data_IF_704872683993
#
_entry.id   IF_704872683993
#
_cell.length_a   1.000
_cell.length_b   1.000
_cell.length_c   1.000
_cell.angle_alpha   90.00
_cell.angle_beta   90.00
_cell.angle_gamma   90.00
#
_symmetry.space_group_name_H-M   'P 1'
#
loop_
_entity.id
_entity.type
_entity.pdbx_description
1 polymer ?
#
# COMPACT_ATOMS: atom_id res chain seq x y z
N UNK A 1 20.14 -0.10 -31.59
CA UNK A 1 19.02 0.92 -31.50
C UNK A 1 17.97 0.61 -31.45
N UNK A 2 16.81 0.15 -30.73
CA UNK A 2 15.73 -0.39 -30.78
C UNK A 2 14.67 0.54 -30.05
N UNK A 3 13.90 1.11 -30.03
CA UNK A 3 13.38 2.56 -28.75
C UNK A 3 12.11 2.21 -29.05
N UNK A 4 11.89 1.34 -27.88
CA UNK A 4 10.28 1.37 -27.56
C UNK A 4 9.45 2.71 -27.22
N UNK A 5 8.73 2.79 -28.03
CA UNK A 5 7.60 4.28 -28.13
C UNK A 5 6.90 3.42 -27.30
N UNK A 6 6.62 3.68 -25.89
CA UNK A 6 5.02 3.67 -25.24
C UNK A 6 4.05 4.28 -25.80
N UNK A 7 3.15 4.08 -26.84
CA UNK A 7 2.30 4.63 -27.20
C UNK A 7 1.34 4.00 -26.18
N UNK A 8 1.07 5.91 -25.31
CA UNK A 8 0.28 5.82 -24.38
C UNK A 8 -0.83 5.71 -24.86
N UNK A 9 -1.84 5.31 -24.19
CA UNK A 9 -3.37 5.60 -25.20
C UNK A 9 -3.80 6.77 -25.00
N UNK A 10 -4.35 7.24 -26.15
CA UNK A 10 -5.16 8.40 -26.62
C UNK A 10 -5.94 8.76 -25.48
N UNK A 11 -6.85 7.80 -25.38
CA UNK A 11 -8.04 8.58 -23.92
C UNK A 11 -7.12 8.76 -22.90
N UNK A 12 -6.43 8.24 -22.02
CA UNK A 12 -6.04 8.80 -20.89
C UNK A 12 -4.85 10.08 -21.13
N UNK A 13 -4.86 10.41 -22.13
CA UNK A 13 -4.37 12.07 -22.47
C UNK A 13 -5.36 12.76 -22.81
N UNK A 14 -6.66 12.97 -23.34
CA UNK A 14 -7.66 14.15 -23.50
C UNK A 14 -8.25 13.90 -22.16
N UNK A 15 -8.77 13.04 -21.05
CA UNK A 15 -9.23 13.07 -20.17
C UNK A 15 -8.21 13.91 -19.32
N UNK A 16 -6.87 14.16 -19.19
CA UNK A 16 -6.32 14.51 -18.41
C UNK A 16 -6.22 16.20 -19.30
N UNK A 17 -6.00 16.22 -19.98
CA UNK A 17 -6.42 17.60 -20.81
C UNK A 17 -7.60 18.24 -20.39
N UNK A 18 -9.01 17.69 -19.87
CA UNK A 18 -9.72 18.38 -20.20
C UNK A 18 -10.34 18.67 -18.11
N UNK A 19 -9.39 17.58 -17.75
CA UNK A 19 -9.39 17.97 -15.97
C UNK A 19 -8.44 18.94 -15.30
N UNK A 20 -7.50 19.31 -16.55
CA UNK A 20 -6.12 20.03 -16.27
C UNK A 20 -6.99 21.81 -16.68
N UNK A 21 -7.98 21.71 -17.89
CA UNK A 21 -8.51 23.19 -17.97
C UNK A 21 -9.28 23.21 -16.64
N UNK A 22 -9.89 22.21 -16.69
CA UNK A 22 -11.48 22.66 -15.51
C UNK A 22 -10.85 22.63 -14.13
N UNK A 23 -9.47 22.29 -13.59
CA UNK A 23 -8.54 22.98 -12.81
C UNK A 23 -7.92 24.06 -12.94
N UNK A 24 -7.73 24.49 -14.15
CA UNK A 24 -7.40 26.02 -14.14
C UNK A 24 -8.05 26.88 -14.71
N UNK A 25 -9.83 26.84 -14.60
CA UNK A 25 -10.87 27.22 -14.67
C UNK A 25 -11.03 28.54 -13.88
N UNK A 26 -11.38 29.43 -13.09
CA UNK A 26 -11.82 29.68 -11.95
C UNK A 26 -13.13 29.97 -12.06
N UNK A 27 -14.26 29.54 -12.59
CA UNK A 27 -15.60 29.18 -12.97
C UNK A 27 -15.92 27.85 -13.77
N UNK A 28 -17.43 27.19 -13.65
CA UNK A 28 -17.41 26.49 -14.19
C UNK A 28 -17.78 26.46 -15.76
N UNK A 29 -17.08 25.45 -16.49
CA UNK A 29 -17.14 25.33 -17.60
C UNK A 29 -18.63 24.74 -18.79
N UNK A 30 -19.22 24.71 -20.04
CA UNK A 30 -19.75 24.20 -20.63
C UNK A 30 -18.98 23.09 -21.52
N UNK A 31 -19.39 22.12 -21.60
CA UNK A 31 -19.35 20.91 -23.06
C UNK A 31 -18.52 21.65 -24.02
N UNK A 32 -19.16 22.65 -24.49
CA UNK A 32 -18.71 23.38 -25.63
C UNK A 32 -17.58 24.54 -25.54
N UNK A 33 -17.96 25.19 -24.55
CA UNK A 33 -16.67 25.87 -24.03
C UNK A 33 -15.22 25.04 -23.75
N UNK A 34 -15.47 23.73 -22.92
CA UNK A 34 -14.37 23.07 -23.17
C UNK A 34 -14.07 22.50 -24.17
N UNK A 35 -14.80 22.02 -25.42
CA UNK A 35 -14.41 21.79 -26.77
C UNK A 35 -13.96 22.52 -27.34
N UNK A 36 -14.37 24.12 -27.76
CA UNK A 36 -13.76 25.04 -28.25
C UNK A 36 -12.22 25.47 -27.96
N UNK A 37 -12.01 25.44 -26.80
CA UNK A 37 -10.68 25.31 -25.43
C UNK A 37 -9.22 24.18 -25.95
N UNK A 38 -9.98 23.24 -26.02
CA UNK A 38 -8.97 21.90 -26.18
C UNK A 38 -9.24 21.51 -28.01
N UNK A 39 -9.99 22.30 -28.99
CA UNK A 39 -10.06 21.63 -30.15
C UNK A 39 -10.28 20.28 -30.48
N UNK A 40 -11.64 19.93 -29.75
CA UNK A 40 -11.81 18.77 -30.07
C UNK A 40 -13.42 18.56 -29.92
N UNK A 41 -14.43 17.69 -30.22
CA UNK A 41 -15.71 17.70 -30.67
C UNK A 41 -16.15 17.52 -29.51
N UNK A 42 -17.50 17.66 -29.36
CA UNK A 42 -18.59 18.34 -28.01
C UNK A 42 -18.46 16.49 -27.59
N UNK A 43 -18.83 15.56 -28.22
CA UNK A 43 -18.97 13.92 -27.57
C UNK A 43 -18.01 14.12 -27.07
N UNK A 44 -16.48 14.10 -27.46
CA UNK A 44 -15.23 13.52 -26.91
C UNK A 44 -15.25 13.93 -25.63
N UNK A 45 -15.68 15.31 -25.01
CA UNK A 45 -15.73 15.96 -23.93
C UNK A 45 -16.49 15.72 -23.23
N UNK A 46 -17.62 15.12 -23.64
CA UNK A 46 -18.51 14.56 -22.54
C UNK A 46 -18.04 13.31 -22.61
N UNK A 47 -17.95 12.41 -22.96
CA UNK A 47 -17.09 10.84 -22.85
C UNK A 47 -16.25 11.17 -21.72
N UNK A 48 -15.79 12.15 -21.78
CA UNK A 48 -14.44 12.49 -20.62
C UNK A 48 -15.06 12.81 -19.23
N UNK A 49 -15.97 13.82 -19.31
CA UNK A 49 -16.91 14.27 -18.17
C UNK A 49 -17.35 13.21 -17.52
N UNK A 50 -18.02 12.23 -18.05
CA UNK A 50 -18.73 11.11 -17.61
C UNK A 50 -17.85 10.55 -17.02
N UNK A 51 -16.65 9.83 -17.33
CA UNK A 51 -15.81 9.18 -16.46
C UNK A 51 -15.11 9.95 -15.29
N UNK A 52 -15.09 11.24 -15.89
CA UNK A 52 -14.41 12.13 -14.54
C UNK A 52 -15.18 12.74 -13.38
N UNK A 53 -17.04 12.74 -13.81
CA UNK A 53 -18.21 12.74 -13.08
C UNK A 53 -18.22 11.51 -11.94
N UNK A 54 -18.10 10.47 -12.47
CA UNK A 54 -18.34 9.02 -11.66
C UNK A 54 -16.84 8.48 -11.04
N UNK A 55 -15.90 9.55 -11.22
CA UNK A 55 -14.62 9.47 -10.15
C UNK A 55 -14.32 10.79 -9.71
N UNK A 56 -15.50 11.06 -9.24
CA UNK A 56 -15.55 12.22 -8.16
C UNK A 56 -14.62 13.20 -8.26
N UNK A 57 -14.07 13.62 -9.62
CA UNK A 57 -13.05 14.49 -9.96
C UNK A 57 -13.49 15.85 -10.40
N UNK A 58 -14.59 15.68 -11.03
CA UNK A 58 -15.63 16.77 -11.25
C UNK A 58 -17.16 16.74 -11.07
N UNK A 59 -17.60 18.12 -10.98
CA UNK A 59 -18.57 17.97 -10.50
C UNK A 59 -19.96 19.23 -11.20
N UNK A 60 -21.17 18.65 -11.77
CA UNK A 60 -21.82 19.39 -12.41
C UNK A 60 -22.39 20.74 -11.32
N UNK A 61 -21.74 21.84 -12.17
CA UNK A 61 -22.79 23.08 -10.85
C UNK A 61 -23.83 23.38 -11.59
N UNK A 62 -24.29 23.96 -10.72
CA UNK A 62 -26.18 24.92 -11.17
C UNK A 62 -25.79 25.95 -11.71
N UNK A 63 -26.25 26.60 -12.33
CA UNK A 63 -25.80 28.03 -13.48
C UNK A 63 -27.46 28.11 -12.88
N UNK A 64 -26.95 29.42 -12.47
CA UNK A 64 -28.27 30.06 -12.18
C UNK A 64 -29.30 30.81 -13.15
N UNK A 65 -30.45 30.85 -13.49
CA UNK A 65 -31.02 31.21 -14.68
C UNK A 65 -30.95 31.89 -15.31
N UNK A 66 -30.62 32.23 -16.44
CA UNK A 66 -30.62 33.88 -16.96
C UNK A 66 -31.25 33.22 -18.80
N UNK A 67 -31.97 33.35 -18.94
CA UNK A 67 -32.76 33.51 -20.58
C UNK A 67 -34.08 32.33 -20.83
N UNK A 68 -34.93 32.15 -21.35
CA UNK A 68 -35.96 31.10 -21.90
C UNK A 68 -34.81 29.81 -22.39
N UNK A 69 -35.50 28.89 -21.88
CA UNK A 69 -34.81 28.04 -22.60
C UNK A 69 -33.82 26.54 -21.77
N UNK A 70 -33.67 25.63 -21.63
CA UNK A 70 -32.59 24.34 -20.79
C UNK A 70 -31.29 25.16 -20.88
N UNK A 71 -30.60 25.57 -19.45
CA UNK A 71 -29.76 25.86 -19.03
C UNK A 71 -28.75 24.83 -19.28
N UNK A 72 -27.59 25.34 -19.96
CA UNK A 72 -26.20 24.39 -20.51
C UNK A 72 -25.77 23.78 -19.17
N UNK A 73 -25.56 22.28 -19.77
CA UNK A 73 -24.77 21.99 -18.10
C UNK A 73 -23.18 22.17 -18.35
N UNK A 74 -23.11 22.91 -16.69
CA UNK A 74 -21.95 23.21 -16.43
C UNK A 74 -20.95 22.66 -15.68
N UNK A 75 -19.89 22.25 -15.45
CA UNK A 75 -18.64 21.37 -14.67
C UNK A 75 -17.32 22.18 -13.80
N UNK A 76 -17.75 21.55 -13.00
CA UNK A 76 -16.47 22.39 -12.44
C UNK A 76 -15.57 20.98 -11.91
N UNK A 77 -14.04 21.31 -11.68
CA UNK A 77 -13.21 20.58 -11.21
C UNK A 77 -13.92 20.79 -9.62
N UNK A 78 -13.67 18.80 -8.87
CA UNK A 78 -13.65 19.54 -7.92
C UNK A 78 -12.25 19.62 -7.08
N UNK A 79 -12.42 20.81 -5.62
CA UNK A 79 -10.98 21.32 -5.77
C UNK A 79 -10.63 20.61 -4.23
N UNK A 80 -10.03 19.42 -4.40
CA UNK A 80 -9.41 18.00 -3.79
C UNK A 80 -8.16 17.85 -4.37
N UNK A 81 -7.03 17.41 -3.20
CA UNK A 81 -5.99 16.44 -3.76
C UNK A 81 -6.44 15.27 -4.63
N UNK A 82 -5.91 15.24 -5.89
CA UNK A 82 -5.96 14.02 -6.39
C UNK A 82 -5.90 12.82 -5.91
N UNK A 83 -6.67 11.74 -5.14
CA UNK A 83 -6.70 10.73 -4.86
C UNK A 83 -6.27 9.78 -6.08
N UNK A 84 -6.56 9.86 -7.44
CA UNK A 84 -6.45 9.32 -8.19
C UNK A 84 -4.91 9.39 -8.75
N UNK A 85 -4.05 10.42 -8.29
CA UNK A 85 -2.80 10.73 -9.15
C UNK A 85 -1.62 9.71 -8.61
N UNK A 86 -0.96 9.99 -8.91
CA UNK A 86 0.56 8.86 -9.15
C UNK A 86 0.90 8.98 -7.52
N UNK A 87 1.35 7.48 -6.57
CA UNK A 87 1.52 7.64 -5.34
C UNK A 87 3.12 7.01 -5.66
N UNK A 88 3.97 7.31 -4.90
CA UNK A 88 5.66 7.61 -4.50
C UNK A 88 5.66 6.61 -3.37
N UNK A 89 4.89 5.88 -2.67
CA UNK A 89 4.88 5.04 -1.43
C UNK A 89 6.92 4.39 -1.63
N UNK A 90 7.45 4.04 -2.34
CA UNK A 90 8.32 3.69 -2.34
C UNK A 90 9.32 4.46 -1.96
N UNK A 91 8.96 5.79 -2.61
CA UNK A 91 10.18 6.77 -2.16
C UNK A 91 9.79 7.14 -0.78
N UNK A 92 8.59 7.35 -0.41
CA UNK A 92 8.42 7.63 1.26
C UNK A 92 8.99 6.56 2.02
N UNK A 93 8.83 5.65 1.84
CA UNK A 93 9.66 4.41 2.48
C UNK A 93 11.09 4.26 2.35
N UNK A 94 11.76 4.35 1.22
CA UNK A 94 12.80 4.47 1.40
C UNK A 94 13.80 5.70 2.23
N UNK A 95 13.04 7.27 2.39
CA UNK A 95 13.06 8.30 3.04
C UNK A 95 13.33 8.32 4.27
N UNK A 96 11.88 6.86 5.23
CA UNK A 96 11.69 6.89 6.24
C UNK A 96 12.89 5.59 6.59
N UNK A 97 13.15 4.67 5.54
CA UNK A 97 14.56 3.53 5.85
C UNK A 97 15.47 4.56 6.17
N UNK A 98 16.17 5.35 5.48
CA UNK A 98 17.45 5.94 5.91
C UNK A 98 17.17 7.17 7.19
N UNK A 99 15.53 7.59 7.37
CA UNK A 99 16.23 8.16 8.75
C UNK A 99 16.09 7.38 9.62
N UNK A 100 15.44 6.11 9.55
CA UNK A 100 15.63 5.19 10.73
C UNK A 100 16.63 4.70 11.01
N UNK A 101 17.80 4.23 9.96
CA UNK A 101 18.71 3.64 9.81
C UNK A 101 20.28 4.58 10.20
N UNK A 102 20.00 6.02 10.08
CA UNK A 102 20.27 7.05 11.24
C UNK A 102 20.36 7.00 12.76
N UNK A 103 19.79 6.15 13.23
CA UNK A 103 19.72 6.23 14.61
C UNK A 103 20.52 5.60 15.44
N UNK A 104 20.29 5.99 16.79
CA UNK A 104 21.53 5.70 17.50
C UNK A 104 21.63 3.84 17.71
N UNK A 105 20.80 3.36 17.81
CA UNK A 105 20.04 1.83 17.45
C UNK A 105 19.41 1.59 16.74
N UNK A 106 20.01 1.79 15.17
CA UNK A 106 19.15 1.57 14.27
C UNK A 106 18.14 0.48 14.13
N UNK A 107 18.51 -0.85 14.60
CA UNK A 107 17.68 -2.49 14.69
C UNK A 107 17.25 -2.42 15.93
N UNK A 108 17.39 -1.86 17.32
CA UNK A 108 16.25 -1.87 18.48
C UNK A 108 15.47 -1.20 17.76
N UNK A 109 15.52 0.14 17.29
CA UNK A 109 14.30 0.78 16.62
C UNK A 109 13.41 0.67 15.99
N UNK A 110 14.02 0.31 14.86
CA UNK A 110 13.54 -0.84 13.95
C UNK A 110 12.68 -1.98 14.32
N UNK A 111 12.96 -3.00 14.95
CA UNK A 111 12.31 -4.02 15.44
C UNK A 111 11.10 -3.76 16.52
N UNK A 112 11.51 -2.67 17.69
CA UNK A 112 10.20 -1.67 18.30
C UNK A 112 9.06 -1.45 17.21
N UNK A 113 9.14 -0.80 16.24
CA UNK A 113 8.41 -0.39 15.58
C UNK A 113 7.75 -1.25 14.43
N UNK A 114 7.83 -2.30 14.16
CA UNK A 114 7.54 -3.31 13.73
C UNK A 114 7.09 -4.07 14.56
N UNK A 115 7.06 -4.65 15.91
CA UNK A 115 6.42 -5.25 16.85
C UNK A 115 5.28 -4.23 17.46
N UNK A 116 5.91 -3.16 17.49
CA UNK A 116 4.09 -2.08 17.53
C UNK A 116 3.32 -1.93 16.67
N UNK A 117 3.62 -2.38 15.18
CA UNK A 117 3.05 -2.83 13.96
C UNK A 117 2.42 -4.00 14.09
N UNK A 118 2.97 -5.02 14.24
CA UNK A 118 2.29 -6.57 14.47
C UNK A 118 1.13 -6.53 15.22
N UNK A 119 1.07 -5.88 16.48
CA UNK A 119 0.04 -5.97 17.80
C UNK A 119 -1.10 -5.01 16.87
N UNK A 120 -0.88 -4.13 16.13
CA UNK A 120 -2.06 -3.70 15.63
C UNK A 120 -2.70 -4.38 14.50
N UNK A 121 -2.18 -5.66 13.99
CA UNK A 121 -2.47 -6.40 12.63
C UNK A 121 -3.72 -6.93 13.24
N UNK A 122 -5.40 -6.62 13.22
CA UNK A 122 -6.32 -7.25 13.39
C UNK A 122 -6.51 -8.60 12.23
N UNK A 123 -5.87 -9.63 12.49
CA UNK A 123 -6.46 -11.04 11.97
C UNK A 123 -7.54 -11.70 12.50
N UNK A 124 -8.07 -11.82 11.51
CA UNK A 124 -9.27 -12.52 11.12
C UNK A 124 -10.16 -12.65 13.14
N UNK A 125 -11.22 -13.00 13.10
CA UNK A 125 -11.74 -13.02 14.51
C UNK A 125 -10.79 -14.00 15.50
N UNK A 126 -10.82 -13.32 16.87
CA UNK A 126 -10.22 -13.69 17.78
C UNK A 126 -10.49 -14.69 18.35
N UNK A 127 -9.66 -16.12 18.32
CA UNK A 127 -10.67 -17.46 19.28
C UNK A 127 -10.55 -16.78 20.33
N UNK A 128 -12.30 -17.07 21.35
CA UNK A 128 -12.09 -16.84 22.33
C UNK A 128 -10.70 -16.64 23.51
N UNK A 129 -10.78 -15.83 24.48
CA UNK A 129 -9.91 -15.61 25.66
C UNK A 129 -9.42 -16.41 26.41
N UNK A 130 -9.06 -17.88 25.96
CA UNK A 130 -8.59 -19.06 25.99
C UNK A 130 -7.00 -18.81 25.55
N UNK A 131 -5.67 -18.71 26.34
CA UNK A 131 -4.22 -18.73 25.92
C UNK A 131 -4.29 -19.66 24.56
N UNK A 132 -3.79 -19.47 23.18
CA UNK A 132 -3.68 -20.33 22.21
C UNK A 132 -2.49 -21.12 22.36
N UNK A 133 -3.05 -22.72 22.13
CA UNK A 133 -1.86 -23.42 21.93
C UNK A 133 -0.64 -23.13 20.70
N UNK A 134 0.32 -23.69 21.18
CA UNK A 134 1.84 -22.58 20.13
C UNK A 134 1.21 -23.48 18.56
N UNK A 135 0.75 -24.20 18.19
CA UNK A 135 0.18 -24.81 16.88
C UNK A 135 -0.82 -23.76 16.43
N UNK A 136 -1.96 -23.26 17.16
CA UNK A 136 -2.43 -22.45 17.08
C UNK A 136 -2.33 -21.05 16.50
N UNK A 137 -1.11 -20.69 17.67
CA UNK A 137 -0.29 -19.59 17.52
C UNK A 137 0.53 -19.35 16.36
N UNK A 138 1.11 -20.99 15.52
CA UNK A 138 2.21 -20.65 14.36
C UNK A 138 1.11 -20.58 13.34
N UNK A 139 0.02 -21.25 13.44
CA UNK A 139 -1.36 -21.00 12.19
C UNK A 139 -1.81 -19.78 11.62
N UNK A 140 -1.82 -19.12 12.72
CA UNK A 140 -2.47 -17.51 12.83
C UNK A 140 -1.27 -16.90 12.19
N UNK A 141 0.35 -16.67 12.89
CA UNK A 141 1.41 -15.92 12.38
C UNK A 141 1.10 -16.17 10.58
N UNK A 142 1.33 -17.94 10.26
CA UNK A 142 1.51 -17.79 8.62
C UNK A 142 0.01 -17.03 7.98
N UNK A 143 -1.51 -17.40 8.99
CA UNK A 143 -2.10 -16.80 7.57
C UNK A 143 -1.74 -15.39 8.27
N UNK A 144 -1.16 -14.27 9.03
CA UNK A 144 -1.18 -13.39 8.90
C UNK A 144 0.37 -12.54 7.90
N UNK A 145 1.16 -13.45 8.21
CA UNK A 145 2.35 -13.61 6.76
C UNK A 145 1.80 -13.78 5.34
N UNK A 146 1.09 -14.89 5.23
CA UNK A 146 0.63 -15.08 3.93
C UNK A 146 -0.67 -13.76 3.29
N UNK A 147 -0.81 -13.63 4.18
CA UNK A 147 -1.97 -12.11 4.27
C UNK A 147 -1.16 -10.46 3.36
N UNK A 148 0.07 -10.87 4.66
CA UNK A 148 0.95 -9.46 4.08
C UNK A 148 2.25 -9.98 2.62
N UNK A 149 1.64 -11.23 1.64
CA UNK A 149 2.16 -11.66 0.80
C UNK A 149 3.96 -12.28 0.69
N UNK A 150 4.04 -12.91 1.99
CA UNK A 150 5.47 -13.18 2.38
C UNK A 150 5.50 -15.16 2.04
N UNK A 151 4.51 -15.73 1.11
CA UNK A 151 4.28 -16.98 1.18
C UNK A 151 5.44 -17.86 2.27
N UNK A 152 4.64 -17.73 3.19
CA UNK A 152 4.97 -18.59 4.55
C UNK A 152 5.00 -20.35 4.34
N UNK A 153 6.19 -20.74 4.47
CA UNK A 153 6.03 -22.66 4.59
C UNK A 153 6.11 -23.05 5.86
N UNK A 154 5.29 -23.80 6.80
CA UNK A 154 5.51 -24.56 7.94
C UNK A 154 6.90 -24.89 7.80
N UNK A 155 8.09 -25.30 8.32
CA UNK A 155 9.60 -26.08 8.75
C UNK A 155 8.99 -26.72 9.76
N UNK A 156 10.18 -27.93 9.92
CA UNK A 156 10.57 -28.29 10.80
C UNK A 156 12.32 -28.76 10.94
N UNK A 157 13.72 -28.40 11.25
CA UNK A 157 15.04 -28.58 11.25
C UNK A 157 15.00 -28.94 12.68
N UNK A 158 15.53 -30.25 12.93
CA UNK A 158 16.19 -30.44 14.52
C UNK A 158 15.15 -30.23 15.44
N UNK A 159 13.64 -30.61 15.57
CA UNK A 159 13.02 -30.70 16.54
C UNK A 159 12.48 -29.30 16.81
N UNK A 160 12.55 -28.22 16.12
CA UNK A 160 12.78 -26.66 16.17
C UNK A 160 11.48 -26.36 14.84
N UNK A 161 10.60 -25.87 15.20
CA UNK A 161 9.75 -25.04 14.56
C UNK A 161 10.53 -23.77 14.00
N UNK A 162 9.91 -23.96 12.70
CA UNK A 162 10.45 -22.58 11.95
C UNK A 162 9.29 -22.54 10.89
N UNK A 163 9.47 -21.03 10.22
CA UNK A 163 8.37 -20.36 8.98
C UNK A 163 9.60 -20.56 8.23
N UNK A 164 9.43 -20.59 7.04
CA UNK A 164 10.33 -20.25 5.84
C UNK A 164 9.27 -18.94 5.17
N UNK A 165 10.04 -18.27 4.35
CA UNK A 165 9.29 -17.29 4.18
C UNK A 165 9.99 -16.95 2.33
N UNK A 166 8.90 -17.53 1.25
CA UNK A 166 9.99 -17.36 -0.16
C UNK A 166 9.25 -16.40 -1.01
N UNK A 167 8.87 -15.45 -0.13
CA UNK A 167 8.59 -14.03 -0.78
C UNK A 167 9.16 -13.24 -0.08
N UNK A 168 9.48 -11.27 -0.36
CA UNK A 168 9.72 -11.12 0.61
C UNK A 168 8.84 -9.06 0.24
N UNK A 169 7.71 -9.15 0.52
CA UNK A 169 7.14 -7.72 0.33
C UNK A 169 7.72 -6.54 -0.08
N UNK A 170 9.32 -6.25 0.75
CA UNK A 170 9.59 -5.23 1.41
C UNK A 170 11.06 -5.96 0.23
N UNK A 171 11.38 -6.77 -0.55
CA UNK A 171 12.31 -7.17 -1.48
C UNK A 171 13.55 -6.00 -1.40
N UNK A 172 12.98 -4.35 -2.64
CA UNK A 172 14.06 -4.03 -2.99
C UNK A 172 14.75 -2.91 -1.93
N UNK A 173 13.78 -2.73 -0.51
CA UNK A 173 14.39 -2.22 0.92
C UNK A 173 15.55 -2.95 1.19
N UNK A 174 14.77 -4.33 1.56
CA UNK A 174 15.63 -5.24 2.17
C UNK A 174 17.34 -5.96 1.38
N UNK A 175 17.41 -5.68 0.47
CA UNK A 175 18.32 -5.83 -0.37
C UNK A 175 19.30 -4.68 -0.52
N UNK A 176 18.51 -3.48 0.23
CA UNK A 176 20.03 -2.24 0.33
C UNK A 176 20.04 -2.26 1.62
N UNK A 177 19.16 -1.95 2.15
CA UNK A 177 18.85 -1.94 4.13
C UNK A 177 18.12 -3.14 4.73
N UNK A 178 18.80 -3.82 4.74
CA UNK A 178 18.20 -5.29 5.30
C UNK A 178 18.61 -4.84 7.04
N UNK A 179 19.76 -4.40 7.33
CA UNK A 179 20.11 -3.91 8.96
C UNK A 179 18.79 -3.41 9.67
N UNK A 180 17.88 -2.32 8.48
CA UNK A 180 16.72 -2.15 9.28
C UNK A 180 14.87 -2.72 8.77
N UNK A 181 15.07 -3.39 7.22
CA UNK A 181 13.83 -3.78 7.32
C UNK A 181 13.88 -5.17 7.71
N UNK A 182 15.26 -5.92 7.66
CA UNK A 182 14.83 -7.19 8.25
C UNK A 182 14.65 -7.55 9.90
N UNK A 183 14.81 -6.06 10.65
CA UNK A 183 14.90 -6.13 12.37
C UNK A 183 12.77 -5.41 12.07
N UNK A 184 12.49 -4.99 11.21
CA UNK A 184 11.16 -4.63 11.41
C UNK A 184 10.27 -5.73 10.95
N UNK A 185 10.64 -6.46 10.04
CA UNK A 185 9.61 -7.54 10.33
C UNK A 185 9.76 -8.40 11.03
N UNK A 186 11.10 -8.76 11.68
CA UNK A 186 11.31 -9.47 12.98
C UNK A 186 10.33 -9.22 14.31
N UNK A 187 10.27 -7.78 14.29
CA UNK A 187 9.36 -7.41 15.21
C UNK A 187 7.91 -7.77 14.86
N UNK A 188 7.66 -7.18 14.34
CA UNK A 188 6.51 -7.45 13.46
C UNK A 188 5.62 -8.78 13.34
N UNK A 189 6.21 -10.24 13.41
CA UNK A 189 6.18 -11.23 13.50
C UNK A 189 6.02 -11.68 15.24
N UNK A 190 7.10 -10.64 16.17
CA UNK A 190 6.85 -11.19 17.70
C UNK A 190 5.38 -10.11 18.08
N UNK A 191 5.01 -8.80 17.29
CA UNK A 191 4.26 -8.40 17.60
C UNK A 191 2.70 -9.25 17.42
N UNK A 192 2.79 -9.70 16.07
CA UNK A 192 1.48 -10.69 16.07
C UNK A 192 1.58 -11.98 17.09
N UNK A 193 2.62 -12.77 17.47
CA UNK A 193 2.17 -13.30 18.10
C UNK A 193 2.24 -12.84 19.61
N UNK A 194 2.48 -11.67 20.16
CA UNK A 194 1.85 -11.41 21.58
C UNK A 194 0.26 -11.12 21.86
N UNK A 195 -0.30 -10.84 20.71
CA UNK A 195 -1.47 -10.60 20.74
C UNK A 195 -2.41 -11.90 21.05
N UNK A 196 -2.03 -12.63 21.07
CA UNK A 196 -2.62 -13.96 20.95
C UNK A 196 -2.13 -14.70 22.22
N UNK A 197 -1.52 -13.96 23.20
CA UNK A 197 -0.57 -14.34 24.22
C UNK A 197 0.29 -15.76 23.78
N UNK A 198 0.86 -15.96 22.98
CA UNK A 198 1.06 -17.12 22.51
C UNK A 198 2.59 -17.94 23.19
N UNK A 199 2.43 -18.99 23.44
CA UNK A 199 3.30 -19.71 24.43
C UNK A 199 4.48 -19.80 23.52
N UNK A 200 4.64 -19.05 22.41
CA UNK A 200 5.84 -18.80 21.19
C UNK A 200 5.98 -18.10 20.82
N UNK A 201 7.54 -17.79 20.35
CA UNK A 201 7.63 -16.43 19.93
C UNK A 201 8.55 -16.33 18.78
N UNK A 202 9.31 -15.78 17.60
CA UNK A 202 10.52 -15.45 16.86
C UNK A 202 10.98 -14.65 17.78
N UNK A 203 12.10 -15.36 17.77
CA UNK A 203 13.55 -15.12 18.21
C UNK A 203 14.26 -14.80 17.19
N UNK A 204 14.69 -15.10 15.73
CA UNK A 204 15.67 -14.84 14.89
C UNK A 204 14.67 -14.91 13.45
N UNK A 205 15.18 -14.13 12.69
CA UNK A 205 15.03 -14.11 11.41
C UNK A 205 16.77 -13.98 10.46
N UNK A 206 16.73 -15.34 9.94
CA UNK A 206 17.41 -15.47 9.06
C UNK A 206 17.35 -14.72 7.72
N UNK A 207 17.82 -13.78 7.27
CA UNK A 207 17.52 -13.43 5.67
C UNK A 207 18.51 -14.24 4.95
N UNK A 208 17.96 -14.43 3.58
CA UNK A 208 18.03 -14.83 2.58
C UNK A 208 18.92 -16.06 2.50
N UNK A 209 18.94 -17.19 3.48
CA UNK A 209 19.60 -18.14 3.64
C UNK A 209 19.80 -18.92 1.98
N UNK A 210 19.02 -18.58 1.64
CA UNK A 210 18.82 -19.14 0.07
C UNK A 210 18.25 -18.00 -0.86
N UNK A 211 18.33 -18.00 -2.21
CA UNK A 211 18.52 -16.43 -2.87
C UNK A 211 16.85 -15.88 -2.60
N UNK A 212 15.83 -16.87 -2.19
CA UNK A 212 14.42 -16.97 -2.16
C UNK A 212 14.15 -17.48 -0.96
N UNK A 213 14.73 -17.82 0.10
CA UNK A 213 13.95 -17.92 1.73
C UNK A 213 14.48 -17.35 2.42
N UNK A 214 14.01 -16.57 3.41
CA UNK A 214 14.19 -16.25 4.69
C UNK A 214 13.91 -17.43 5.77
N UNK A 215 14.52 -17.78 6.93
CA UNK A 215 13.75 -18.88 7.85
C UNK A 215 14.12 -17.76 9.30
N UNK A 216 12.73 -18.00 9.53
CA UNK A 216 12.25 -17.09 10.92
C UNK A 216 11.75 -18.69 11.98
N UNK A 217 12.75 -18.22 13.00
CA UNK A 217 12.87 -19.15 14.16
C UNK A 217 12.11 -19.54 15.23
N UNK A 218 11.20 -20.33 15.57
CA UNK A 218 10.18 -20.37 16.58
C UNK A 218 11.24 -20.95 18.05
N UNK A 219 10.56 -19.89 18.96
CA UNK A 219 11.15 -20.76 20.20
C UNK A 219 10.21 -20.76 21.30
N UNK A 220 9.83 -21.84 22.31
CA UNK A 220 8.81 -21.22 23.77
C UNK A 220 9.22 -20.14 24.16
N UNK A 221 7.70 -19.33 24.50
CA UNK A 221 8.28 -17.85 25.48
C UNK A 221 8.78 -18.90 26.96
N UNK A 222 10.11 -18.34 27.46
CA UNK A 222 10.19 -18.80 28.76
C UNK A 222 11.83 -19.94 28.57
N UNK A 223 12.04 -19.87 27.58
CA UNK A 223 13.30 -21.04 26.94
C UNK A 223 14.52 -20.42 27.38
N UNK A 224 14.68 -19.04 27.88
CA UNK A 224 15.81 -18.35 27.47
C UNK A 224 15.81 -17.62 29.00
N UNK A 225 16.21 -18.24 30.17
CA UNK A 225 17.32 -18.09 30.91
C UNK A 225 18.54 -18.60 31.41
#
# INVERSE_FOLDING_TARGET
>A
MSGITSVGEPTGHRRREVLRLLRASPAPMSILAIAEQLGVHPNTVRFHLDSLVADGRVEQAEHGRKGPGRPPLMFAAVRQMDRGGTRHYRLLAQILTEALAADRDPRAKAMAAGRAWGRNLESAPRPSAKASGAEEAIDHLVGVLDDLGFAPERRTSDGRQLVGLRHCPFLELAETRGAVVCPIHLGLMQGALETMAAPVSVDRLDAFVEPDLCLAHLTPVGAGR
#
